data_IF_164491447127
#
_entry.id   IF_164491447127
#
_cell.length_a   1.000
_cell.length_b   1.000
_cell.length_c   1.000
_cell.angle_alpha   90.00
_cell.angle_beta   90.00
_cell.angle_gamma   90.00
#
_symmetry.space_group_name_H-M   'P 1'
#
loop_
_entity.id
_entity.type
_entity.pdbx_description
1 polymer ?
#
# COMPACT_ATOMS: atom_id res chain seq x y z
N UNK A 1 6.81 -5.82 22.97
CA UNK A 1 7.27 -5.39 21.47
C UNK A 1 8.40 -5.69 21.54
N UNK A 2 9.69 -6.92 20.57
CA UNK A 2 10.58 -7.39 20.59
C UNK A 2 11.49 -7.10 19.25
N UNK A 3 12.90 -7.09 19.54
CA UNK A 3 13.62 -6.98 18.25
C UNK A 3 13.27 -7.86 17.43
N UNK A 4 12.98 -8.80 17.43
CA UNK A 4 12.15 -9.54 16.10
C UNK A 4 11.04 -8.92 14.97
N UNK A 5 10.55 -7.58 16.00
CA UNK A 5 9.25 -7.16 15.39
C UNK A 5 9.28 -5.92 15.29
N UNK A 6 10.30 -4.72 15.79
CA UNK A 6 10.39 -4.07 15.72
C UNK A 6 11.75 -3.44 16.05
N UNK A 7 12.01 -2.31 15.41
CA UNK A 7 13.24 -1.58 15.10
C UNK A 7 13.10 -0.95 16.92
N UNK A 8 14.41 -0.86 17.63
CA UNK A 8 14.05 -0.36 19.37
C UNK A 8 14.84 1.12 18.88
N UNK A 9 14.53 2.42 19.50
CA UNK A 9 15.77 3.29 19.35
C UNK A 9 16.22 3.23 21.11
N UNK A 10 17.07 3.34 21.37
CA UNK A 10 17.39 4.00 22.56
C UNK A 10 18.45 4.94 22.47
N UNK A 11 18.56 5.60 24.04
CA UNK A 11 19.63 7.10 23.49
C UNK A 11 21.08 7.11 23.01
N UNK A 12 21.41 5.68 22.87
CA UNK A 12 22.43 5.66 22.26
C UNK A 12 22.83 5.34 20.92
N UNK A 13 21.00 4.76 20.27
CA UNK A 13 21.04 4.40 18.62
C UNK A 13 19.99 3.43 18.23
N UNK A 14 20.67 2.66 17.43
CA UNK A 14 19.18 1.70 17.32
C UNK A 14 20.06 0.20 17.73
N UNK A 15 19.21 -0.47 18.40
CA UNK A 15 19.62 -1.59 19.34
C UNK A 15 18.98 -2.89 18.58
N UNK A 16 19.10 -3.16 17.56
CA UNK A 16 18.95 -4.46 16.95
C UNK A 16 19.87 -4.52 15.52
N UNK A 17 20.97 -3.65 15.83
CA UNK A 17 22.10 -3.68 14.48
C UNK A 17 21.93 -2.59 13.49
N UNK A 18 22.47 -3.64 12.55
CA UNK A 18 22.04 -2.07 11.25
C UNK A 18 20.69 -2.65 11.03
N UNK A 19 20.46 -1.47 10.25
CA UNK A 19 19.21 -1.21 9.36
C UNK A 19 19.36 -2.30 8.39
N UNK A 20 17.82 -2.60 7.68
CA UNK A 20 18.21 -3.41 6.46
C UNK A 20 18.11 -2.76 5.00
N UNK A 21 17.72 -1.04 5.56
CA UNK A 21 17.79 -0.29 4.49
C UNK A 21 18.41 1.19 5.37
N UNK A 22 19.48 1.98 4.57
CA UNK A 22 19.47 3.49 5.61
C UNK A 22 18.10 4.43 5.67
N UNK A 23 17.24 4.25 4.92
CA UNK A 23 15.76 5.07 5.35
C UNK A 23 14.71 4.44 5.79
N UNK A 24 14.88 2.86 6.44
CA UNK A 24 13.83 2.03 6.59
C UNK A 24 12.77 2.60 7.60
N UNK A 25 13.18 3.81 8.52
CA UNK A 25 11.93 4.37 8.99
C UNK A 25 11.09 5.02 8.05
N UNK A 26 11.55 5.98 6.98
CA UNK A 26 10.61 6.32 5.78
C UNK A 26 10.26 5.07 4.93
N UNK A 27 10.66 4.47 4.91
CA UNK A 27 10.16 3.07 3.66
C UNK A 27 9.15 2.69 4.95
N UNK A 28 8.58 2.42 6.29
CA UNK A 28 7.87 2.23 7.08
C UNK A 28 6.65 2.81 7.20
N UNK A 29 6.60 3.85 7.37
CA UNK A 29 5.73 5.06 6.94
C UNK A 29 5.32 4.87 5.62
N UNK A 30 5.94 4.40 4.35
CA UNK A 30 5.38 4.46 2.68
C UNK A 30 4.20 2.86 3.05
N UNK A 31 5.13 2.02 4.06
CA UNK A 31 4.36 0.65 4.03
C UNK A 31 2.83 1.35 5.06
N UNK A 32 3.04 1.61 5.65
CA UNK A 32 1.81 2.24 6.75
C UNK A 32 0.97 2.70 6.03
N UNK A 33 1.21 4.04 5.26
CA UNK A 33 0.55 4.57 4.03
C UNK A 33 -0.44 4.01 2.84
N UNK A 34 0.12 2.85 2.73
CA UNK A 34 -0.14 1.67 1.67
C UNK A 34 -1.25 0.66 2.24
N UNK A 35 -0.95 0.44 3.16
CA UNK A 35 -1.88 0.06 4.45
C UNK A 35 -3.15 0.48 4.54
N UNK A 36 -3.04 1.84 5.26
CA UNK A 36 -4.23 2.70 5.63
C UNK A 36 -4.59 2.67 3.80
N UNK A 37 -4.92 3.35 2.90
CA UNK A 37 -5.31 3.29 1.72
C UNK A 37 -5.40 2.17 1.17
N UNK A 38 -5.15 1.06 1.32
CA UNK A 38 -5.75 -0.31 1.41
C UNK A 38 -7.43 -0.49 2.10
N UNK A 39 -7.59 0.83 3.12
CA UNK A 39 -8.95 0.75 3.66
C UNK A 39 -9.47 1.09 2.88
N UNK A 40 -9.80 1.73 1.57
CA UNK A 40 -10.34 2.08 0.44
C UNK A 40 -10.84 0.75 0.02
N UNK A 41 -10.31 -0.31 -0.02
CA UNK A 41 -11.06 -1.68 -0.39
C UNK A 41 -10.78 -1.80 -1.85
N UNK A 42 -10.30 -0.76 -2.51
CA UNK A 42 -9.74 -1.14 -4.07
C UNK A 42 -8.68 -0.50 -4.07
N UNK A 43 -7.88 -1.08 -5.02
CA UNK A 43 -6.03 0.01 -5.43
C UNK A 43 -6.79 1.06 -6.25
N UNK A 44 -5.63 2.07 -5.57
CA UNK A 44 -5.97 3.00 -5.64
C UNK A 44 -4.87 3.34 -6.74
N UNK A 45 -5.44 3.97 -7.93
CA UNK A 45 -4.10 4.21 -8.84
C UNK A 45 -4.33 5.50 -9.36
N UNK A 46 -3.54 6.24 -8.28
CA UNK A 46 -3.06 7.96 -8.09
C UNK A 46 -1.95 8.45 -7.73
N UNK A 47 -1.44 9.38 -7.68
CA UNK A 47 0.00 9.98 -7.18
C UNK A 47 -0.38 10.65 -5.59
N UNK A 48 -0.03 10.06 -4.35
CA UNK A 48 0.01 10.08 -2.66
C UNK A 48 1.10 11.07 -2.33
N UNK A 49 0.61 12.19 -1.84
CA UNK A 49 1.56 13.30 -1.17
C UNK A 49 1.64 13.41 -0.17
N UNK A 50 2.43 12.75 1.06
CA UNK A 50 2.33 12.87 2.50
C UNK A 50 3.79 13.48 3.07
N UNK A 51 3.03 14.43 3.68
CA UNK A 51 4.33 15.40 4.77
C UNK A 51 4.09 15.01 6.25
N UNK A 52 4.65 14.38 7.29
CA UNK A 52 4.56 14.27 8.17
C UNK A 52 3.27 13.65 8.91
N UNK A 53 2.82 12.84 8.13
CA UNK A 53 1.63 12.30 8.08
C UNK A 53 1.98 10.80 8.54
N UNK A 54 0.38 10.69 9.76
CA UNK A 54 0.15 9.36 10.20
C UNK A 54 -1.18 8.68 9.53
N UNK A 55 -1.58 7.39 10.48
CA UNK A 55 -2.63 7.00 10.22
C UNK A 55 -4.20 7.72 10.31
N UNK A 56 -4.28 8.48 11.16
CA UNK A 56 -5.37 9.90 11.41
C UNK A 56 -4.97 10.42 10.14
N UNK A 57 -4.50 10.92 9.35
CA UNK A 57 -4.02 11.77 8.29
C UNK A 57 -4.67 10.67 6.81
N UNK A 58 -4.03 9.47 7.05
CA UNK A 58 -4.48 8.59 5.92
C UNK A 58 -5.95 7.88 6.11
N UNK A 59 -6.15 7.91 6.95
CA UNK A 59 -7.75 7.41 7.26
C UNK A 59 -8.79 8.37 7.08
N UNK A 60 -8.81 9.84 7.33
CA UNK A 60 -9.30 10.93 7.19
C UNK A 60 -9.02 11.01 5.20
N UNK A 61 -8.20 10.92 4.69
CA UNK A 61 -8.37 11.21 3.46
C UNK A 61 -8.93 9.71 2.86
N UNK A 62 -8.85 8.61 3.22
CA UNK A 62 -9.93 7.23 2.53
C UNK A 62 -11.46 7.75 2.64
N UNK A 63 -11.57 8.19 3.98
CA UNK A 63 -13.02 8.62 4.32
C UNK A 63 -13.56 9.45 3.57
N UNK A 64 -12.57 10.66 3.06
CA UNK A 64 -13.40 11.73 2.10
C UNK A 64 -13.52 11.10 0.85
N UNK A 65 -12.46 9.85 0.37
CA UNK A 65 -12.57 9.51 -0.96
C UNK A 65 -14.15 8.56 -0.97
N UNK A 66 -14.14 7.96 0.05
CA UNK A 66 -15.57 7.60 0.26
C UNK A 66 -16.62 8.11 0.41
N UNK A 67 -16.54 9.23 1.14
CA UNK A 67 -18.07 9.89 0.80
C UNK A 67 -18.11 10.96 -0.37
N UNK A 68 -16.91 11.01 -1.08
CA UNK A 68 -17.25 11.75 -2.63
C UNK A 68 -17.17 11.04 -3.66
N UNK A 69 -18.04 10.08 -3.86
CA UNK A 69 -17.94 9.29 -5.27
C UNK A 69 -17.72 10.35 -6.74
N UNK A 70 -17.44 11.47 -6.55
CA UNK A 70 -17.13 12.80 -7.61
C UNK A 70 -16.00 12.61 -7.77
N UNK A 71 -15.20 12.25 -6.35
CA UNK A 71 -13.18 12.35 -6.67
C UNK A 71 -12.77 11.77 -7.32
N UNK A 72 -13.01 10.59 -7.60
CA UNK A 72 -12.63 8.87 -8.35
C UNK A 72 -13.79 8.08 -9.48
N UNK A 73 -12.79 8.07 -10.63
CA UNK A 73 -13.70 7.14 -11.33
C UNK A 73 -12.99 5.50 -10.65
N UNK A 74 -14.28 4.37 -11.42
CA UNK A 74 -14.03 2.79 -11.22
C UNK A 74 -12.71 2.69 -12.88
N UNK A 75 -11.58 2.14 -12.44
CA UNK A 75 -11.04 1.51 -13.94
C UNK A 75 -11.01 0.16 -13.80
N UNK A 76 -10.33 0.03 -15.16
CA UNK A 76 -10.17 -2.03 -14.73
C UNK A 76 -8.89 -1.78 -15.89
N UNK A 77 -7.81 -2.12 -15.04
CA UNK A 77 -6.05 -2.27 -15.64
C UNK A 77 -6.01 -3.61 -16.15
N UNK A 78 -5.82 -3.77 -17.21
CA UNK A 78 -5.83 -5.00 -17.64
C UNK A 78 -4.06 -4.93 -17.48
N UNK A 79 -3.77 -5.79 -17.15
CA UNK A 79 -2.26 -6.69 -17.32
C UNK A 79 -1.76 -7.43 -18.24
N UNK A 80 -0.83 -6.85 -19.90
CA UNK A 80 -0.85 -7.46 -20.36
C UNK A 80 0.06 -8.45 -20.56
N UNK A 81 0.74 -8.54 -19.61
CA UNK A 81 1.97 -9.67 -19.01
C UNK A 81 1.39 -10.58 -18.78
N UNK A 82 0.08 -10.41 -17.96
CA UNK A 82 -0.44 -11.80 -17.53
C UNK A 82 -1.05 -12.91 -18.98
N UNK A 83 -1.21 -12.07 -19.93
CA UNK A 83 -1.74 -12.88 -20.92
C UNK A 83 -1.21 -13.82 -21.61
N UNK A 84 0.68 -13.77 -21.95
CA UNK A 84 1.74 -14.23 -22.28
C UNK A 84 2.21 -15.85 -21.35
N UNK A 85 1.76 -15.94 -20.34
CA UNK A 85 1.89 -16.73 -19.47
C UNK A 85 0.59 -17.55 -19.29
N UNK A 86 -0.44 -17.17 -20.02
CA UNK A 86 -1.84 -18.14 -20.19
C UNK A 86 -2.11 -18.75 -21.65
N UNK A 87 -1.07 -18.62 -22.54
CA UNK A 87 -1.19 -19.34 -23.71
C UNK A 87 -0.78 -20.94 -23.38
N UNK A 88 -1.87 -21.51 -22.37
CA UNK A 88 -1.38 -22.79 -22.38
C UNK A 88 -2.66 -22.96 -21.21
N UNK A 89 -4.11 -22.57 -21.44
CA UNK A 89 -4.76 -23.75 -21.78
C UNK A 89 -6.43 -23.16 -22.27
N UNK A 90 -7.02 -23.92 -23.10
CA UNK A 90 -8.46 -23.45 -23.53
C UNK A 90 -9.29 -23.17 -22.58
N UNK A 91 -9.92 -21.82 -22.07
CA UNK A 91 -10.95 -21.53 -21.45
C UNK A 91 -12.01 -21.69 -22.64
N UNK A 92 -13.02 -22.47 -22.98
CA UNK A 92 -14.65 -22.44 -23.13
C UNK A 92 -15.10 -21.46 -22.29
N UNK A 93 -16.37 -20.28 -22.62
CA UNK A 93 -16.68 -19.54 -21.90
C UNK A 93 -17.87 -20.57 -21.53
N UNK A 94 -18.01 -20.45 -19.89
CA UNK A 94 -19.29 -20.74 -19.20
C UNK A 94 -20.57 -19.68 -19.09
N UNK A 95 -21.43 -19.30 -19.58
CA UNK A 95 -22.37 -18.77 -19.42
C UNK A 95 -23.35 -19.57 -18.45
N UNK A 96 -23.91 -18.63 -17.54
CA UNK A 96 -25.36 -18.87 -16.61
C UNK A 96 -24.88 -17.47 -15.41
#
# INVERSE_FOLDING_TARGET
VSEQSAIILTRIGVQNGPLRFPDEFVRHKVLDLIGDLALAGRRIQGRVVAERAGHAMHTALVSQLMKDRSTWELTYVYDEEAVESDAFTGLQPVHA
#
